data_IF_756845093527
#
_entry.id   IF_756845093527
#
_cell.length_a   1.000
_cell.length_b   1.000
_cell.length_c   1.000
_cell.angle_alpha   90.00
_cell.angle_beta   90.00
_cell.angle_gamma   90.00
#
_symmetry.space_group_name_H-M   'P 1'
#
loop_
_entity.id
_entity.type
_entity.pdbx_description
1 polymer ?
#
# COMPACT_ATOMS: atom_id res chain seq x y z
N UNK A 1 -8.93 -43.52 4.50
CA UNK A 1 -8.42 -42.33 4.91
C UNK A 1 -9.80 -42.24 5.02
N UNK A 2 -10.37 -41.33 5.56
CA UNK A 2 -11.83 -40.41 6.03
C UNK A 2 -11.87 -39.17 5.18
N UNK A 3 -12.99 -38.76 4.37
CA UNK A 3 -13.51 -37.02 3.99
C UNK A 3 -13.08 -36.43 5.19
N UNK A 4 -12.49 -36.85 6.41
CA UNK A 4 -12.12 -35.46 7.24
C UNK A 4 -10.72 -35.80 6.82
N UNK A 5 -10.06 -37.30 7.24
CA UNK A 5 -8.59 -37.15 6.67
C UNK A 5 -7.96 -36.17 5.76
N UNK A 6 -8.80 -36.31 4.68
CA UNK A 6 -8.60 -36.06 3.35
C UNK A 6 -8.80 -34.93 3.05
N UNK A 7 -9.55 -34.00 4.06
CA UNK A 7 -9.87 -32.48 3.94
C UNK A 7 -8.38 -31.45 5.32
N UNK A 8 -8.53 -32.27 5.67
CA UNK A 8 -7.26 -32.22 6.93
C UNK A 8 -5.81 -31.92 6.52
N UNK A 9 -5.35 -33.35 5.73
CA UNK A 9 -4.45 -33.41 4.67
C UNK A 9 -4.35 -31.93 3.84
N UNK A 10 -5.27 -32.19 3.22
CA UNK A 10 -4.91 -30.73 2.07
C UNK A 10 -5.47 -29.58 2.64
N UNK A 11 -5.52 -29.29 4.15
CA UNK A 11 -5.20 -27.93 4.51
C UNK A 11 -3.64 -27.91 5.41
N UNK A 12 -3.00 -28.87 5.67
CA UNK A 12 -1.72 -28.78 6.08
C UNK A 12 -1.12 -28.83 4.68
N UNK A 13 -1.21 -29.18 3.75
CA UNK A 13 -0.55 -29.31 2.58
C UNK A 13 -1.03 -27.39 1.81
N UNK A 14 -1.63 -27.13 1.97
CA UNK A 14 -2.12 -26.36 1.75
C UNK A 14 -0.97 -24.45 2.31
N UNK A 15 -1.36 -25.30 3.69
CA UNK A 15 -0.82 -24.17 4.48
C UNK A 15 1.43 -24.17 4.83
N UNK A 16 1.54 -25.75 4.43
CA UNK A 16 2.81 -25.69 3.73
C UNK A 16 3.52 -25.47 2.66
N UNK A 17 2.54 -25.38 1.41
CA UNK A 17 3.14 -24.30 0.21
C UNK A 17 2.65 -23.00 0.59
N UNK A 18 1.98 -22.82 1.31
CA UNK A 18 2.12 -21.40 1.87
C UNK A 18 3.34 -20.73 2.30
N UNK A 19 3.74 -21.10 3.89
CA UNK A 19 5.01 -21.19 4.66
C UNK A 19 6.18 -20.77 3.28
N UNK A 20 6.20 -22.26 2.84
CA UNK A 20 7.60 -22.08 1.68
C UNK A 20 7.45 -20.66 0.85
N UNK A 21 5.83 -20.39 -0.23
CA UNK A 21 6.13 -19.20 -0.64
C UNK A 21 6.42 -17.90 0.15
N UNK A 22 6.11 -17.64 1.61
CA UNK A 22 5.99 -16.83 2.25
C UNK A 22 8.01 -16.55 2.70
N UNK A 23 8.40 -17.42 2.61
CA UNK A 23 9.61 -17.94 2.80
C UNK A 23 10.61 -17.19 1.11
N UNK A 24 10.12 -17.88 0.54
CA UNK A 24 10.64 -17.03 -0.52
C UNK A 24 10.33 -15.45 -0.78
N UNK A 25 9.27 -15.53 -0.22
CA UNK A 25 9.26 -13.54 0.17
C UNK A 25 9.45 -13.12 0.43
N UNK A 26 10.21 -13.75 1.49
CA UNK A 26 11.26 -12.94 2.85
C UNK A 26 12.98 -12.95 2.37
N UNK A 27 13.07 -13.13 0.99
CA UNK A 27 14.21 -13.30 0.20
C UNK A 27 15.13 -12.33 0.68
N UNK A 28 14.87 -10.63 0.23
CA UNK A 28 15.27 -9.72 0.69
C UNK A 28 15.42 -9.22 2.11
N UNK A 29 14.45 -9.18 2.93
CA UNK A 29 14.81 -9.55 4.39
C UNK A 29 15.96 -10.05 4.41
N UNK A 30 16.29 -11.45 4.33
CA UNK A 30 17.04 -11.93 4.92
C UNK A 30 17.72 -11.90 4.48
N UNK A 31 18.61 -11.93 3.14
CA UNK A 31 19.75 -11.03 2.16
C UNK A 31 20.31 -10.31 2.90
N UNK A 32 19.56 -8.93 3.64
CA UNK A 32 19.84 -7.61 4.49
C UNK A 32 19.54 -8.41 6.33
N UNK A 33 19.41 -9.69 6.81
CA UNK A 33 19.33 -9.69 7.94
C UNK A 33 19.87 -9.64 8.72
N UNK A 34 21.59 -8.78 8.20
CA UNK A 34 22.14 -8.22 9.28
C UNK A 34 21.95 -7.24 10.05
N UNK A 35 20.88 -6.63 9.13
CA UNK A 35 20.14 -4.60 9.90
C UNK A 35 19.05 -5.23 10.98
N UNK A 36 18.50 -4.57 11.70
CA UNK A 36 18.01 -4.46 12.83
C UNK A 36 16.85 -4.48 12.31
N UNK A 37 16.80 -2.97 11.86
CA UNK A 37 15.13 -2.49 11.24
C UNK A 37 15.33 -2.59 9.47
N UNK A 38 14.68 -3.77 9.32
CA UNK A 38 14.44 -3.18 7.50
C UNK A 38 13.16 -2.98 7.29
N UNK A 39 12.64 -1.85 6.55
CA UNK A 39 11.68 -1.39 6.24
C UNK A 39 11.28 -1.17 4.94
N UNK A 40 9.99 -2.12 4.92
CA UNK A 40 9.32 -2.53 3.53
C UNK A 40 8.56 -0.79 3.17
N UNK A 41 8.30 -0.15 2.16
CA UNK A 41 7.93 0.85 1.58
C UNK A 41 7.34 0.69 0.42
N UNK A 42 6.31 1.27 0.39
CA UNK A 42 5.20 1.65 -1.05
C UNK A 42 4.17 2.42 -1.22
N UNK A 43 3.74 2.79 -2.12
CA UNK A 43 2.39 4.01 -2.68
C UNK A 43 1.36 3.15 -2.99
N UNK A 44 -0.06 4.14 -2.67
CA UNK A 44 -0.71 4.11 -3.89
C UNK A 44 -2.15 5.55 -4.31
N UNK A 45 -2.47 4.95 -5.38
CA UNK A 45 -3.17 6.28 -5.65
C UNK A 45 -2.46 7.45 -6.19
N UNK A 46 -1.29 6.70 -7.29
CA UNK A 46 -0.82 7.56 -8.73
C UNK A 46 -1.70 8.30 -9.29
N UNK A 47 -2.17 7.31 -10.44
CA UNK A 47 -2.85 7.21 -10.86
C UNK A 47 -4.85 8.21 -10.45
N UNK A 48 -5.15 8.26 -9.73
CA UNK A 48 -6.59 8.28 -9.48
C UNK A 48 -7.13 9.97 -9.88
N UNK A 49 -8.21 10.67 -10.43
CA UNK A 49 -8.49 11.78 -10.70
C UNK A 49 -8.65 12.45 -9.13
N UNK A 50 -9.01 11.85 -8.16
CA UNK A 50 -9.53 12.30 -6.94
C UNK A 50 -9.19 11.69 -5.51
N UNK A 51 -8.62 12.46 -4.71
CA UNK A 51 -8.11 12.34 -3.26
C UNK A 51 -6.52 11.89 -3.36
N UNK A 52 -5.83 12.33 -2.04
CA UNK A 52 -3.91 12.20 -1.82
C UNK A 52 -3.54 10.62 -2.72
N UNK A 53 -2.13 11.13 -2.50
CA UNK A 53 -1.49 9.83 -2.82
C UNK A 53 -0.92 9.70 -1.34
N UNK A 54 -1.31 8.28 -1.04
CA UNK A 54 -0.63 7.38 0.11
C UNK A 54 0.10 7.03 0.37
N UNK A 55 1.50 7.13 1.14
CA UNK A 55 2.73 6.22 0.94
C UNK A 55 2.67 5.23 2.65
N UNK A 56 3.21 3.89 2.88
CA UNK A 56 3.21 3.51 4.35
C UNK A 56 4.54 2.53 4.34
N UNK A 57 4.89 2.64 5.61
CA UNK A 57 6.51 2.80 5.33
C UNK A 57 6.17 1.30 6.86
N UNK A 58 6.53 0.49 6.80
CA UNK A 58 6.27 -1.00 7.92
C UNK A 58 7.54 -1.49 8.00
N UNK A 59 7.74 -1.73 9.28
CA UNK A 59 9.08 -2.60 9.81
C UNK A 59 8.54 -3.68 10.68
N UNK A 60 8.67 -5.18 9.86
CA UNK A 60 7.98 -6.50 10.07
C UNK A 60 8.88 -6.98 11.32
N UNK A 61 8.31 -7.51 12.47
CA UNK A 61 9.54 -8.34 13.13
C UNK A 61 10.67 -9.08 12.48
N UNK A 62 11.81 -9.83 13.03
CA UNK A 62 12.53 -10.62 12.43
C UNK A 62 11.94 -12.02 12.29
N UNK A 63 11.26 -12.32 13.10
CA UNK A 63 10.33 -13.69 13.10
C UNK A 63 9.08 -13.40 12.91
N UNK A 64 8.96 -12.81 11.81
CA UNK A 64 7.15 -12.82 11.39
C UNK A 64 6.70 -13.73 11.10
N UNK A 65 5.84 -14.03 11.28
CA UNK A 65 4.61 -14.78 10.61
C UNK A 65 3.52 -14.98 10.38
N UNK A 66 3.32 -13.43 9.66
CA UNK A 66 2.47 -13.41 9.02
C UNK A 66 2.35 -13.66 7.34
N UNK A 67 1.40 -14.96 7.17
CA UNK A 67 0.76 -15.93 5.98
C UNK A 67 0.31 -14.55 5.21
N UNK A 68 0.24 -14.83 3.35
CA UNK A 68 -0.55 -14.80 2.82
C UNK A 68 -0.31 -13.26 2.21
N UNK A 69 0.70 -12.47 2.61
CA UNK A 69 0.92 -11.34 2.65
C UNK A 69 1.62 -11.14 0.71
N UNK A 70 1.08 -10.23 0.15
CA UNK A 70 1.32 -10.03 -1.39
C UNK A 70 0.80 -8.98 -2.36
N UNK A 71 1.07 -9.01 -3.36
CA UNK A 71 0.52 -7.57 -4.26
C UNK A 71 -0.88 -7.48 -3.65
N UNK A 72 -0.90 -6.24 -2.59
CA UNK A 72 -2.42 -5.61 -2.60
C UNK A 72 -3.54 -5.60 -4.04
N UNK A 73 -3.36 -5.58 -5.00
CA UNK A 73 -4.15 -5.32 -6.43
C UNK A 73 -4.45 -7.21 -6.12
N UNK A 74 -3.88 -8.41 -5.95
CA UNK A 74 -3.90 -9.79 -6.46
C UNK A 74 -4.97 -10.09 -4.57
N UNK A 75 -5.15 -9.40 -3.94
CA UNK A 75 -5.97 -9.65 -2.48
C UNK A 75 -6.72 -9.62 -2.80
N UNK A 76 -8.17 -9.70 -2.43
CA UNK A 76 -9.47 -9.26 -1.88
C UNK A 76 -9.82 -8.79 -1.14
N UNK A 77 -10.28 -7.87 -1.17
CA UNK A 77 -11.15 -6.93 -0.43
C UNK A 77 -10.83 -6.82 1.09
N UNK A 78 -11.76 -8.05 1.44
CA UNK A 78 -12.02 -8.67 2.56
C UNK A 78 -10.16 -9.38 3.01
N UNK A 79 -9.86 -9.69 2.07
CA UNK A 79 -8.55 -10.53 2.41
C UNK A 79 -7.48 -9.48 3.02
N UNK A 80 -7.63 -8.16 2.15
CA UNK A 80 -6.61 -7.13 2.70
C UNK A 80 -6.79 -6.59 4.10
N UNK A 81 -8.10 -6.21 4.64
CA UNK A 81 -8.45 -5.95 5.49
C UNK A 81 -8.43 -6.58 6.66
N UNK A 82 -8.03 -7.88 6.60
CA UNK A 82 -8.07 -9.27 7.97
C UNK A 82 -6.17 -8.63 8.03
N UNK A 83 -5.59 -8.93 6.74
CA UNK A 83 -4.16 -8.68 6.85
C UNK A 83 -3.57 -6.86 7.60
N UNK A 84 -4.61 -6.25 7.23
CA UNK A 84 -4.06 -4.90 7.70
C UNK A 84 -4.21 -4.87 9.26
N UNK A 85 -5.12 -5.90 9.66
CA UNK A 85 -5.51 -5.63 11.18
C UNK A 85 -4.42 -6.65 11.50
N UNK A 86 -3.83 -7.70 11.11
CA UNK A 86 -2.83 -8.24 11.88
C UNK A 86 -1.32 -7.70 11.23
N UNK A 87 -0.77 -6.64 10.34
CA UNK A 87 0.17 -6.14 9.91
C UNK A 87 0.34 -5.14 11.05
N UNK A 88 -1.19 -4.59 11.29
CA UNK A 88 -1.04 -3.75 12.73
C UNK A 88 -0.78 -4.09 13.70
N UNK A 89 -1.00 -5.45 14.59
CA UNK A 89 -0.74 -5.85 15.80
C UNK A 89 0.60 -6.65 15.60
N UNK A 90 1.22 -7.29 14.88
CA UNK A 90 2.41 -7.56 14.74
C UNK A 90 3.13 -6.77 14.42
N UNK A 91 3.41 -5.58 13.75
CA UNK A 91 4.33 -4.75 12.87
C UNK A 91 5.49 -4.31 14.16
N UNK A 92 6.52 -3.56 13.55
CA UNK A 92 7.09 -3.37 15.12
C UNK A 92 6.73 -1.68 15.01
N UNK A 93 6.67 -1.24 13.43
CA UNK A 93 6.69 -0.16 13.57
C UNK A 93 6.13 0.50 11.69
N UNK A 94 4.53 1.25 12.42
CA UNK A 94 4.14 1.98 10.69
C UNK A 94 4.12 3.20 10.81
N UNK A 95 4.33 3.69 9.38
CA UNK A 95 4.15 5.12 9.44
C UNK A 95 3.18 4.96 8.11
N UNK A 96 2.84 6.24 8.37
CA UNK A 96 1.80 6.61 7.21
C UNK A 96 1.87 7.97 6.79
N UNK A 97 2.04 8.04 5.17
CA UNK A 97 2.29 9.51 4.68
C UNK A 97 1.12 9.65 3.82
N UNK A 98 1.25 11.00 3.70
CA UNK A 98 0.20 11.42 2.45
C UNK A 98 0.34 12.76 1.60
N UNK A 99 0.33 12.86 0.57
CA UNK A 99 0.41 14.41 -0.25
C UNK A 99 -1.25 14.35 -0.83
N UNK A 100 -1.78 15.87 -0.61
CA UNK A 100 -3.22 16.01 -1.19
C UNK A 100 -3.20 16.21 -2.39
N UNK A 101 -3.98 16.57 -2.57
CA UNK A 101 -4.60 16.83 -4.66
C UNK A 101 -4.55 18.26 -4.90
N UNK A 102 -4.11 19.28 -3.96
CA UNK A 102 -3.38 20.21 -4.04
C UNK A 102 -1.90 20.03 -4.08
N UNK A 103 -0.93 19.59 -3.55
CA UNK A 103 0.39 19.06 -3.46
C UNK A 103 0.86 18.53 -4.95
N UNK A 104 0.02 17.89 -5.25
CA UNK A 104 -0.36 16.80 -6.51
C UNK A 104 -0.22 17.72 -7.18
N UNK A 105 -1.27 18.70 -7.70
CA UNK A 105 -1.16 20.00 -8.71
C UNK A 105 0.03 20.72 -8.97
N UNK A 106 0.71 21.01 -7.33
CA UNK A 106 1.51 22.53 -7.17
C UNK A 106 3.13 21.49 -8.01
N UNK A 107 3.20 20.05 -7.30
CA UNK A 107 4.56 20.08 -7.64
C UNK A 107 4.80 18.50 -8.55
N UNK A 108 3.76 18.14 -9.22
CA UNK A 108 3.06 16.85 -9.81
C UNK A 108 3.39 15.59 -9.12
N UNK A 109 2.86 14.67 -9.54
CA UNK A 109 2.41 13.67 -9.03
C UNK A 109 3.63 12.64 -8.32
N UNK A 110 4.85 12.68 -9.05
CA UNK A 110 6.14 11.86 -8.88
C UNK A 110 6.88 12.83 -7.42
N UNK A 111 6.68 13.82 -7.34
CA UNK A 111 7.25 14.68 -6.09
C UNK A 111 6.46 14.57 -4.59
N UNK A 112 5.18 14.48 -5.31
CA UNK A 112 4.12 14.19 -4.18
C UNK A 112 4.24 12.81 -3.83
N UNK A 113 4.57 12.05 -4.25
CA UNK A 113 4.79 10.41 -4.23
C UNK A 113 6.23 10.46 -2.79
N UNK A 114 7.16 10.95 -3.35
CA UNK A 114 8.13 10.90 -2.61
C UNK A 114 7.80 11.85 -1.04
N UNK A 115 7.35 12.71 -1.53
CA UNK A 115 6.56 13.91 0.17
C UNK A 115 6.24 13.00 0.95
N UNK A 116 5.22 11.46 0.56
CA UNK A 116 4.30 11.12 1.13
C UNK A 116 5.21 9.70 1.43
N UNK A 117 5.95 9.42 0.63
CA UNK A 117 7.09 8.33 1.31
C UNK A 117 8.18 8.43 2.51
N UNK A 118 8.48 10.36 2.73
CA UNK A 118 9.54 10.94 3.51
C UNK A 118 8.76 10.87 4.55
N UNK A 119 7.30 11.30 4.46
CA UNK A 119 6.67 11.34 6.06
C UNK A 119 6.35 10.02 6.37
N UNK A 120 5.87 9.16 5.33
CA UNK A 120 6.18 8.12 5.98
C UNK A 120 7.02 7.30 7.28
N UNK A 121 8.11 7.95 6.53
CA UNK A 121 9.35 7.11 7.17
C UNK A 121 9.69 7.73 8.19
N UNK A 122 9.16 9.71 7.92
CA UNK A 122 9.59 9.77 9.54
C UNK A 122 8.47 10.08 10.71
N UNK A 123 7.24 9.20 10.20
CA UNK A 123 6.51 9.22 11.13
C UNK A 123 6.38 7.30 12.00
N UNK A 124 7.80 6.83 11.71
CA UNK A 124 8.02 5.95 12.17
C UNK A 124 8.83 5.78 13.57
N UNK A 125 7.98 5.32 14.68
CA UNK A 125 8.90 4.77 15.88
C UNK A 125 10.09 4.76 16.14
N UNK A 126 10.58 3.92 15.09
CA UNK A 126 11.61 3.36 15.46
C UNK A 126 12.36 3.86 14.01
N UNK A 127 13.95 4.67 14.24
CA UNK A 127 14.66 4.59 12.72
C UNK A 127 14.75 3.45 11.81
N UNK A 128 14.76 3.51 10.85
CA UNK A 128 15.04 1.89 9.86
C UNK A 128 16.86 1.88 9.82
N UNK A 129 17.19 1.02 9.52
CA UNK A 129 18.65 0.57 8.95
C UNK A 129 18.67 0.40 7.75
N UNK A 130 17.63 -0.05 6.72
CA UNK A 130 17.48 -0.14 5.78
C UNK A 130 16.44 0.42 5.09
N UNK A 131 15.95 0.70 4.33
CA UNK A 131 14.82 0.78 3.31
C UNK A 131 14.67 -0.31 1.57
N UNK A 132 13.39 -1.20 1.83
CA UNK A 132 13.47 -1.76 0.88
C UNK A 132 11.87 -0.97 -0.08
N UNK A 133 12.47 -0.44 -1.67
CA UNK A 133 11.32 0.33 -1.72
C UNK A 133 10.23 -0.23 -3.06
N UNK A 134 9.69 0.06 -3.84
CA UNK A 134 8.95 -0.35 -5.03
C UNK A 134 9.92 0.16 -6.03
N UNK A 135 10.51 -0.18 -6.49
CA UNK A 135 11.07 0.16 -7.67
C UNK A 135 11.62 1.87 -7.97
N UNK A 136 11.68 2.71 -6.73
CA UNK A 136 12.19 3.53 -6.32
C UNK A 136 13.44 4.20 -5.18
N UNK A 137 14.38 5.19 -5.84
CA UNK A 137 14.73 5.73 -4.88
C UNK A 137 14.33 7.46 -4.13
N UNK A 138 14.18 6.94 -2.76
CA UNK A 138 13.17 8.01 -2.45
C UNK A 138 14.11 9.19 -2.04
N UNK A 139 14.44 10.40 -2.82
CA UNK A 139 15.25 11.90 -2.51
C UNK A 139 15.08 12.03 -1.03
N UNK A 140 16.12 12.77 -0.52
CA UNK A 140 16.45 13.48 0.85
C UNK A 140 16.32 12.58 1.86
N UNK A 141 16.87 11.53 1.50
CA UNK A 141 17.01 10.40 2.76
C UNK A 141 18.22 9.55 3.25
N UNK A 142 18.98 9.90 3.72
CA UNK A 142 20.19 9.40 3.84
C UNK A 142 20.23 7.44 4.08
N UNK A 143 19.31 7.11 4.90
CA UNK A 143 19.04 5.87 4.89
C UNK A 143 19.66 5.28 3.75
N UNK A 144 19.86 3.94 3.81
CA UNK A 144 20.13 2.77 2.63
C UNK A 144 19.26 2.51 2.30
N UNK A 145 18.94 2.58 1.16
CA UNK A 145 18.12 2.11 -0.28
C UNK A 145 18.42 1.17 -1.22
N UNK A 146 17.40 0.06 -0.96
CA UNK A 146 17.34 -1.02 -2.13
C UNK A 146 16.16 -0.76 -3.04
N UNK A 147 16.00 -0.18 -4.16
CA UNK A 147 15.02 -0.44 -5.24
C UNK A 147 14.79 -1.67 -5.38
N UNK A 148 13.57 -2.01 -5.74
CA UNK A 148 13.62 -3.89 -6.43
C UNK A 148 12.70 -3.71 -6.94
N UNK A 149 12.28 -4.04 -8.16
CA UNK A 149 11.80 -4.10 -9.56
C UNK A 149 10.30 -5.25 -8.79
N UNK A 150 9.14 -4.39 -8.76
CA UNK A 150 8.31 -5.36 -8.09
C UNK A 150 7.90 -5.87 -6.58
N UNK A 151 8.71 -4.92 -6.14
CA UNK A 151 8.61 -5.21 -4.77
C UNK A 151 7.69 -5.48 -4.07
N UNK A 152 6.50 -5.16 -4.18
CA UNK A 152 5.53 -6.02 -3.42
C UNK A 152 4.92 -7.57 -3.69
N UNK A 153 5.61 -7.96 -4.92
CA UNK A 153 5.63 -9.20 -4.93
C UNK A 153 6.77 -10.00 -4.39
N UNK A 154 7.99 -10.01 -3.90
CA UNK A 154 9.38 -10.61 -3.53
C UNK A 154 9.30 -9.69 -1.93
N UNK A 155 9.66 -9.03 -1.50
CA UNK A 155 9.50 -8.23 -0.66
C UNK A 155 8.08 -8.15 0.40
N UNK A 156 7.89 -9.17 1.87
CA UNK A 156 6.90 -9.43 2.52
C UNK A 156 7.23 -7.78 3.05
N UNK A 157 7.73 -7.42 3.35
CA UNK A 157 7.33 -5.99 4.00
C UNK A 157 6.90 -4.72 2.92
N UNK A 158 7.76 -4.75 2.06
CA UNK A 158 6.67 -3.78 0.61
C UNK A 158 5.53 -4.49 0.39
N UNK A 159 4.97 -5.70 0.49
CA UNK A 159 3.69 -5.97 0.23
C UNK A 159 3.13 -5.59 1.89
N UNK A 160 3.46 -5.88 2.73
CA UNK A 160 2.48 -5.34 4.18
C UNK A 160 2.56 -3.67 3.96
N UNK A 161 3.96 -2.89 2.87
CA UNK A 161 3.29 -1.45 3.20
C UNK A 161 2.52 -0.89 2.11
N UNK A 162 2.48 -1.98 1.32
CA UNK A 162 1.54 -2.28 -0.14
C UNK A 162 0.03 -2.20 0.51
N UNK A 163 -0.25 -2.85 1.18
CA UNK A 163 -1.63 -3.60 2.00
C UNK A 163 -2.17 -2.49 2.81
N UNK A 164 -1.35 -1.58 3.84
CA UNK A 164 -1.57 -0.51 4.85
C UNK A 164 -1.84 0.52 4.39
N UNK A 165 -1.08 0.60 2.97
CA UNK A 165 -1.43 2.25 1.94
C UNK A 165 -2.52 1.78 1.55
N UNK A 166 -2.61 0.59 0.66
CA UNK A 166 -3.70 0.48 0.22
C UNK A 166 -5.28 0.48 1.10
N UNK A 167 -5.58 -0.12 2.08
CA UNK A 167 -6.59 -0.24 2.67
C UNK A 167 -6.55 1.36 3.38
N UNK A 168 -5.86 2.08 3.96
CA UNK A 168 -5.93 3.32 4.16
C UNK A 168 -6.59 4.52 3.40
N UNK A 169 -5.52 4.44 2.01
CA UNK A 169 -6.49 5.38 0.51
C UNK A 169 -7.98 4.80 0.63
N UNK A 170 -8.31 3.14 0.51
CA UNK A 170 -9.58 3.15 0.31
C UNK A 170 -10.41 3.20 1.28
N UNK A 171 -10.38 3.34 2.57
CA UNK A 171 -11.26 3.85 3.71
C UNK A 171 -11.42 5.34 3.46
N UNK A 172 -10.58 5.88 3.42
CA UNK A 172 -10.47 7.33 2.90
C UNK A 172 -11.18 7.56 1.56
N UNK A 173 -11.62 7.39 0.98
CA UNK A 173 -12.18 7.92 -0.54
C UNK A 173 -13.61 7.05 -0.13
N UNK A 174 -13.87 5.80 0.64
CA UNK A 174 -15.12 5.73 0.86
C UNK A 174 -15.76 6.94 1.87
N UNK A 175 -15.07 7.05 2.66
CA UNK A 175 -15.65 8.61 4.03
C UNK A 175 -15.71 9.79 2.37
N UNK A 176 -15.14 10.09 1.70
CA UNK A 176 -15.17 11.12 0.65
C UNK A 176 -16.56 11.11 -0.05
N UNK A 177 -16.94 9.75 -0.16
CA UNK A 177 -18.05 9.48 -1.10
C UNK A 177 -19.12 10.22 -0.19
N UNK A 178 -19.05 9.80 1.10
CA UNK A 178 -20.35 10.98 1.53
C UNK A 178 -20.66 12.12 1.65
N UNK A 179 -19.11 12.53 1.51
CA UNK A 179 -19.07 14.17 1.22
C UNK A 179 -19.38 14.68 0.44
N UNK A 180 -18.56 14.14 -0.56
CA UNK A 180 -19.13 14.28 -2.17
C UNK A 180 -19.67 12.94 -3.01
N UNK A 181 -21.11 13.10 -2.75
CA UNK A 181 -22.37 11.96 -3.30
C UNK A 181 -21.92 12.37 -4.55
N UNK A 182 -22.23 11.76 -5.77
CA UNK A 182 -22.45 11.53 -6.89
C UNK A 182 -21.17 11.38 -7.90
N UNK A 183 -19.98 11.19 -7.30
CA UNK A 183 -18.46 10.51 -7.85
C UNK A 183 -18.40 9.55 -8.01
N UNK A 184 -19.19 8.71 -6.99
CA UNK A 184 -19.16 6.86 -7.41
C UNK A 184 -17.80 6.55 -6.40
N UNK A 185 -17.08 7.37 -5.73
CA UNK A 185 -16.03 7.24 -4.80
C UNK A 185 -15.82 5.89 -4.01
N UNK A 186 -16.86 5.60 -3.70
CA UNK A 186 -16.41 4.48 -2.97
C UNK A 186 -16.56 3.11 -3.24
N UNK A 187 -16.88 3.29 -4.80
CA UNK A 187 -16.62 1.99 -5.76
C UNK A 187 -15.19 2.08 -6.55
N UNK A 188 -14.94 3.24 -7.18
CA UNK A 188 -14.00 3.74 -7.61
C UNK A 188 -12.68 4.47 -7.26
N UNK A 189 -12.93 4.55 -6.09
CA UNK A 189 -11.70 5.38 -5.25
C UNK A 189 -10.76 6.60 -5.71
N UNK A 190 -11.78 7.10 -6.21
CA UNK A 190 -11.14 8.02 -7.44
C UNK A 190 -10.52 7.93 -9.17
N UNK A 191 -10.38 6.77 -8.97
CA UNK A 191 -10.05 6.27 -10.64
C UNK A 191 -11.24 6.89 -11.80
N UNK A 192 -10.83 7.58 -12.53
CA UNK A 192 -11.38 7.77 -14.09
C UNK A 192 -12.70 7.30 -14.58
N UNK A 193 -12.82 6.48 -14.00
CA UNK A 193 -14.10 5.13 -14.43
C UNK A 193 -15.11 6.44 -15.14
N UNK A 194 -15.86 5.76 -16.07
CA UNK A 194 -17.36 6.37 -16.61
C UNK A 194 -18.21 7.11 -15.77
N UNK A 195 -18.47 6.35 -14.41
CA UNK A 195 -19.34 6.81 -13.39
C UNK A 195 -18.81 8.06 -13.01
N UNK A 196 -17.57 7.92 -12.25
CA UNK A 196 -16.87 9.53 -11.97
C UNK A 196 -16.88 10.67 -13.38
N UNK A 197 -16.54 10.35 -14.23
CA UNK A 197 -16.55 11.29 -15.50
C UNK A 197 -17.87 11.82 -15.39
N UNK A 198 -19.09 11.15 -15.66
CA UNK A 198 -20.35 11.39 -15.56
C UNK A 198 -21.00 12.63 -14.49
N UNK A 199 -19.88 11.83 -13.48
CA UNK A 199 -20.32 12.95 -12.05
C UNK A 199 -19.35 14.16 -11.89
N UNK A 200 -18.66 14.42 -12.81
CA UNK A 200 -17.68 15.49 -12.94
C UNK A 200 -18.50 16.34 -14.12
N UNK A 201 -19.09 15.69 -15.18
CA UNK A 201 -20.13 16.58 -15.77
C UNK A 201 -21.12 16.99 -15.64
N UNK A 202 -21.81 16.40 -14.87
CA UNK A 202 -23.21 16.30 -14.40
C UNK A 202 -23.15 17.61 -12.88
N UNK A 203 -21.82 17.76 -12.19
CA UNK A 203 -21.96 18.60 -11.18
C UNK A 203 -20.55 19.31 -10.89
N UNK A 204 -19.54 19.44 -11.65
CA UNK A 204 -18.50 19.72 -11.75
C UNK A 204 -17.15 18.98 -10.67
N UNK A 205 -16.48 19.30 -10.62
CA UNK A 205 -15.18 19.01 -9.63
C UNK A 205 -15.56 19.29 -8.66
N UNK A 206 -14.96 18.59 -7.49
CA UNK A 206 -14.91 19.15 -5.70
C UNK A 206 -13.95 19.30 -5.73
N UNK A 207 -13.27 19.76 -4.04
CA UNK A 207 -12.25 20.04 -3.27
C UNK A 207 -11.43 18.93 -3.63
N UNK A 208 -11.80 17.65 -3.62
CA UNK A 208 -10.63 16.49 -3.59
C UNK A 208 -9.96 16.05 -5.03
N UNK A 209 -10.55 16.70 -6.02
CA UNK A 209 -9.75 16.45 -7.30
C UNK A 209 -8.75 17.30 -7.56
N UNK A 210 -7.78 16.04 -8.52
CA UNK A 210 -6.65 17.24 -8.72
C UNK A 210 -6.92 17.50 -10.06
N UNK A 211 -6.57 19.04 -9.94
CA UNK A 211 -7.13 19.70 -11.19
C UNK A 211 -6.15 19.74 -12.28
N UNK A 212 -5.09 19.13 -12.15
CA UNK A 212 -3.96 18.90 -13.30
C UNK A 212 -4.31 17.59 -14.09
N UNK A 213 -5.53 16.75 -13.17
CA UNK A 213 -5.68 15.41 -14.22
C UNK A 213 -6.84 15.69 -14.61
N UNK A 214 -7.67 16.28 -14.37
CA UNK A 214 -9.24 16.40 -14.78
C UNK A 214 -9.29 17.46 -15.98
N UNK A 215 -8.48 18.41 -16.62
CA UNK A 215 -8.62 19.42 -17.31
C UNK A 215 -9.64 19.00 -18.68
N UNK A 216 -9.59 17.85 -18.86
CA UNK A 216 -10.39 17.42 -20.26
C UNK A 216 -11.92 16.96 -20.20
N UNK A 217 -12.21 16.89 -18.87
CA UNK A 217 -13.28 16.88 -18.68
C UNK A 217 -14.51 17.69 -17.96
N UNK A 218 -13.59 18.92 -17.50
CA UNK A 218 -14.34 20.44 -17.16
C UNK A 218 -14.69 20.98 -18.01
#
# INVERSE_FOLDING_TARGET
MTKKEEREARKLEKLRLEKERMYEMFSFEREYGDHQAICGIDEVGRGPFAGPVVAAAVILPKDCDILYLNDSKKLSEKKRELLYDEIYEKAVAIGIGMSSEEVIDEINILQATYKAMQQAISKLSIKPDLLLNDAVTIPDVEIEQVPIIKGDAKSASIAAASIVAKVTRDRMMKEYDTIYPGYDFAKNKGYGTKAHIEGIKKQGICDIHRRTFVKKYI
#
